data_IF_396239496377
#
_entry.id   IF_396239496377
#
_cell.length_a   1.000
_cell.length_b   1.000
_cell.length_c   1.000
_cell.angle_alpha   90.00
_cell.angle_beta   90.00
_cell.angle_gamma   90.00
#
_symmetry.space_group_name_H-M   'P 1'
#
loop_
_entity.id
_entity.type
_entity.pdbx_description
1 polymer ?
#
# COMPACT_ATOMS: atom_id res chain seq x y z
N UNK A 1 -53.27 -18.66 44.01
CA UNK A 1 -53.16 -18.43 42.68
C UNK A 1 -52.51 -17.26 42.25
N UNK A 2 -51.49 -16.84 42.01
CA UNK A 2 -51.13 -15.44 41.31
C UNK A 2 -50.13 -15.65 40.44
N UNK A 3 -51.05 -14.99 39.28
CA UNK A 3 -49.99 -14.85 37.60
C UNK A 3 -48.91 -13.70 37.95
N UNK A 4 -48.22 -13.63 38.45
CA UNK A 4 -47.39 -12.46 38.80
C UNK A 4 -46.02 -12.71 38.49
N UNK A 5 -45.10 -13.85 37.96
CA UNK A 5 -43.53 -14.07 38.23
C UNK A 5 -42.94 -14.63 37.39
N UNK A 6 -43.36 -14.88 36.08
CA UNK A 6 -43.19 -15.27 34.90
C UNK A 6 -42.93 -14.11 33.79
N UNK A 7 -43.18 -12.71 34.39
CA UNK A 7 -42.89 -12.15 33.21
C UNK A 7 -41.34 -11.33 33.52
N UNK A 8 -40.78 -11.06 34.69
CA UNK A 8 -39.24 -10.45 34.69
C UNK A 8 -38.17 -11.17 34.48
N UNK A 9 -38.61 -12.79 34.35
CA UNK A 9 -37.36 -13.50 33.97
C UNK A 9 -36.71 -13.30 32.53
N UNK A 10 -38.07 -13.17 31.44
CA UNK A 10 -37.81 -12.92 30.15
C UNK A 10 -37.08 -11.48 29.84
N UNK A 11 -37.17 -10.47 30.46
CA UNK A 11 -36.54 -8.96 29.88
C UNK A 11 -35.45 -9.25 30.25
N UNK A 12 -34.37 -9.93 31.31
CA UNK A 12 -33.16 -10.08 31.93
C UNK A 12 -32.62 -10.82 30.46
N UNK A 13 -33.01 -11.43 30.21
CA UNK A 13 -32.12 -12.66 28.69
C UNK A 13 -31.82 -11.94 27.33
N UNK A 14 -32.53 -11.01 27.26
CA UNK A 14 -32.74 -10.55 26.00
C UNK A 14 -31.37 -9.13 25.90
N UNK A 15 -30.81 -9.00 27.59
CA UNK A 15 -30.07 -7.64 28.13
C UNK A 15 -28.22 -8.45 27.48
N UNK A 16 -28.53 -9.52 28.01
CA UNK A 16 -27.33 -10.03 27.66
C UNK A 16 -26.50 -10.64 26.08
N UNK A 17 -27.41 -10.28 25.08
CA UNK A 17 -26.78 -11.10 23.90
C UNK A 17 -26.33 -10.12 23.03
N UNK A 18 -26.03 -8.53 23.24
CA UNK A 18 -25.62 -7.85 22.27
C UNK A 18 -24.41 -7.52 22.75
N UNK A 19 -23.84 -7.39 23.62
CA UNK A 19 -22.39 -7.04 24.19
C UNK A 19 -21.85 -7.93 22.86
N UNK A 20 -21.61 -8.14 21.71
CA UNK A 20 -20.81 -8.39 20.77
C UNK A 20 -20.15 -6.75 21.11
N UNK A 21 -18.27 -7.63 21.62
CA UNK A 21 -16.80 -6.52 20.94
C UNK A 21 -17.24 -5.86 19.99
N UNK A 22 -17.44 -4.66 20.48
CA UNK A 22 -17.06 -4.23 19.52
C UNK A 22 -15.16 -3.77 20.21
N UNK A 23 -14.57 -4.61 19.23
CA UNK A 23 -13.39 -4.82 19.20
C UNK A 23 -13.09 -3.50 17.89
N UNK A 24 -12.77 -2.36 18.69
CA UNK A 24 -12.28 -1.13 18.59
C UNK A 24 -10.65 -1.18 17.48
N UNK A 25 -10.83 -1.91 16.87
CA UNK A 25 -9.31 -2.48 16.26
C UNK A 25 -9.78 -1.63 14.86
N UNK A 26 -8.84 -0.36 14.98
CA UNK A 26 -8.71 0.43 13.75
C UNK A 26 -8.27 -0.36 12.54
N UNK A 27 -9.39 -0.71 11.86
CA UNK A 27 -8.77 -1.41 10.52
C UNK A 27 -8.62 -0.51 9.62
N UNK A 28 -7.06 -1.02 9.04
CA UNK A 28 -6.65 -0.10 8.32
C UNK A 28 -7.48 -0.02 6.86
N UNK A 29 -7.84 0.83 5.91
CA UNK A 29 -8.60 0.90 4.54
C UNK A 29 -7.73 -0.37 3.41
N UNK A 30 -8.94 -0.60 2.51
CA UNK A 30 -7.66 -2.12 1.74
C UNK A 30 -6.78 -0.88 0.86
N UNK A 31 -5.65 -1.97 0.88
CA UNK A 31 -4.90 -1.77 -0.35
C UNK A 31 -5.11 -1.13 -1.53
N UNK A 32 -4.46 0.17 -2.31
CA UNK A 32 -4.83 0.95 -3.10
C UNK A 32 -4.91 -0.23 -4.28
N UNK A 33 -5.64 -0.38 -5.59
CA UNK A 33 -5.64 -1.16 -6.89
C UNK A 33 -4.33 -0.94 -7.79
N UNK A 34 -3.27 -2.24 -7.96
CA UNK A 34 -2.75 -2.52 -8.21
C UNK A 34 -2.80 -1.41 -9.80
N UNK A 35 -1.17 -1.16 -10.04
CA UNK A 35 -1.08 -0.79 -11.59
C UNK A 35 -1.70 -1.19 -12.85
N UNK A 36 -1.98 -0.50 -13.51
CA UNK A 36 -2.48 -1.39 -14.87
C UNK A 36 -2.01 -2.35 -15.61
N UNK A 37 -1.88 -3.38 -16.38
CA UNK A 37 -1.38 -4.43 -16.85
C UNK A 37 -0.32 -3.79 -17.93
N UNK A 38 0.48 -4.11 -18.37
CA UNK A 38 1.43 -3.45 -19.51
C UNK A 38 0.42 -4.06 -20.59
N UNK A 39 0.61 -2.88 -22.20
CA UNK A 39 0.02 -2.96 -23.41
C UNK A 39 -0.04 -4.66 -24.10
N UNK A 40 -0.59 -5.64 -24.72
CA UNK A 40 -0.67 -6.80 -25.40
C UNK A 40 0.39 -6.51 -26.64
N UNK A 41 0.83 -7.55 -26.95
CA UNK A 41 1.58 -7.33 -28.05
C UNK A 41 1.22 -7.41 -28.99
N UNK A 42 1.80 -6.79 -30.50
CA UNK A 42 1.23 -6.82 -31.65
C UNK A 42 0.65 -7.77 -32.31
N UNK A 43 -0.10 -7.76 -33.19
CA UNK A 43 -0.76 -9.07 -33.89
C UNK A 43 0.02 -9.67 -34.90
N UNK A 44 -0.18 -10.68 -35.26
CA UNK A 44 0.72 -11.22 -36.33
C UNK A 44 0.29 -10.88 -37.93
N UNK A 45 1.25 -10.97 -38.57
CA UNK A 45 0.73 -9.92 -40.31
C UNK A 45 -0.31 -11.08 -40.90
N UNK A 46 -1.22 -10.36 -41.26
CA UNK A 46 -2.02 -11.36 -42.22
C UNK A 46 -1.21 -12.31 -43.48
N UNK A 47 -2.26 -13.78 -44.04
CA UNK A 47 -1.69 -14.60 -44.75
C UNK A 47 -2.00 -13.92 -45.84
N UNK A 48 -0.48 -14.15 -46.88
CA UNK A 48 -0.72 -13.85 -48.42
C UNK A 48 -2.05 -14.41 -48.99
N UNK A 49 -2.77 -13.68 -50.04
CA UNK A 49 -3.76 -14.26 -50.60
C UNK A 49 -3.21 -15.41 -51.65
N UNK A 50 -4.87 -16.25 -52.06
CA UNK A 50 -4.44 -17.46 -52.97
C UNK A 50 -4.20 -16.80 -54.32
N UNK A 51 -3.42 -17.61 -55.31
CA UNK A 51 -3.68 -17.37 -56.51
C UNK A 51 -4.67 -17.82 -57.19
N UNK A 52 -4.97 -16.89 -58.31
CA UNK A 52 -5.82 -16.90 -58.98
C UNK A 52 -6.45 -17.82 -59.76
N UNK A 53 -7.53 -18.79 -60.49
CA UNK A 53 -7.32 -19.68 -60.50
C UNK A 53 -7.43 -18.83 -62.66
N UNK A 54 -6.63 -20.48 -63.24
CA UNK A 54 -6.97 -20.39 -64.83
C UNK A 54 -7.76 -20.72 -65.46
N UNK A 55 -7.70 -19.55 -66.65
CA UNK A 55 -8.53 -19.41 -67.57
C UNK A 55 -9.36 -20.76 -67.92
N UNK A 56 -11.01 -20.47 -68.56
CA UNK A 56 -11.43 -22.04 -68.87
C UNK A 56 -11.06 -22.09 -71.04
N UNK A 57 -11.16 -23.15 -70.60
CA UNK A 57 -10.95 -23.49 -72.06
C UNK A 57 -11.79 -23.40 -73.26
N UNK A 58 -11.90 -23.42 -74.54
CA UNK A 58 -13.14 -23.06 -75.68
C UNK A 58 -13.05 -23.65 -75.93
N UNK A 59 -14.70 -24.30 -76.55
CA UNK A 59 -15.22 -25.31 -76.77
C UNK A 59 -15.15 -25.50 -78.43
N UNK A 60 -14.51 -26.86 -78.96
CA UNK A 60 -14.61 -26.97 -80.58
C UNK A 60 -15.78 -27.66 -80.72
N UNK A 61 -17.18 -27.07 -81.59
CA UNK A 61 -17.91 -27.91 -82.20
C UNK A 61 -17.90 -27.80 -83.62
N UNK A 62 -17.95 -28.62 -84.70
CA UNK A 62 -19.16 -28.28 -85.57
C UNK A 62 -18.17 -28.66 -87.53
N UNK A 63 -18.28 -30.24 -87.54
CA UNK A 63 -18.98 -30.72 -88.73
C UNK A 63 -18.41 -29.93 -90.31
N UNK A 64 -18.22 -30.67 -91.47
CA UNK A 64 -17.76 -30.73 -92.54
C UNK A 64 -19.15 -30.38 -93.45
N UNK A 65 -18.33 -29.39 -94.42
CA UNK A 65 -19.23 -29.26 -95.22
C UNK A 65 -18.42 -28.69 -96.49
N UNK A 66 -18.42 -28.15 -97.98
CA UNK A 66 -17.54 -27.91 -99.14
C UNK A 66 -17.21 -26.93 -99.81
N UNK A 67 -16.15 -26.96 -100.55
CA UNK A 67 -14.94 -26.18 -101.26
C UNK A 67 -15.21 -25.05 -101.70
N UNK A 68 -14.13 -24.07 -101.60
CA UNK A 68 -14.34 -22.88 -103.05
C UNK A 68 -12.16 -22.78 -102.41
N UNK A 69 -11.18 -22.39 -103.78
CA UNK A 69 -10.38 -21.95 -103.26
C UNK A 69 -10.38 -20.16 -103.09
N UNK A 70 -9.68 -19.71 -102.09
CA UNK A 70 -9.20 -18.08 -101.80
C UNK A 70 -7.72 -18.03 -100.92
N UNK A 71 -7.78 -17.00 -101.53
CA UNK A 71 -6.23 -16.15 -101.79
C UNK A 71 -5.12 -16.07 -100.40
N UNK A 72 -4.43 -15.78 -100.97
CA UNK A 72 -2.85 -15.80 -100.10
C UNK A 72 -3.37 -15.63 -98.28
N UNK A 73 -3.17 -16.40 -97.46
CA UNK A 73 -3.93 -15.67 -96.05
C UNK A 73 -3.03 -14.85 -95.91
N UNK A 74 -3.97 -13.36 -94.70
CA UNK A 74 -3.50 -12.57 -94.22
C UNK A 74 -2.65 -12.83 -93.28
N UNK A 75 -2.02 -12.17 -92.76
CA UNK A 75 -1.05 -12.60 -91.63
C UNK A 75 -1.67 -12.70 -89.97
N UNK A 76 -1.21 -13.50 -89.50
CA UNK A 76 -1.83 -13.75 -87.78
C UNK A 76 -2.28 -12.83 -87.19
N UNK A 77 -3.94 -12.45 -86.62
CA UNK A 77 -4.14 -11.39 -85.72
C UNK A 77 -2.67 -11.49 -84.16
N UNK A 78 -2.38 -9.89 -84.18
CA UNK A 78 -1.68 -10.08 -82.95
C UNK A 78 -2.44 -10.59 -81.88
N UNK A 79 -1.42 -11.48 -80.66
CA UNK A 79 -2.35 -12.20 -79.78
C UNK A 79 -2.42 -10.97 -78.80
N UNK A 80 -3.90 -11.19 -77.89
CA UNK A 80 -4.88 -10.74 -76.91
C UNK A 80 -4.16 -10.18 -75.86
N UNK A 81 -4.27 -8.69 -75.51
CA UNK A 81 -3.74 -8.13 -74.24
C UNK A 81 -3.85 -9.12 -73.08
N UNK A 82 -2.73 -9.48 -72.40
CA UNK A 82 -2.73 -10.31 -71.26
C UNK A 82 -3.92 -9.61 -70.17
N UNK A 83 -4.63 -10.06 -69.74
CA UNK A 83 -5.78 -9.65 -68.52
C UNK A 83 -4.91 -8.63 -66.94
N UNK A 84 -5.42 -8.01 -66.79
CA UNK A 84 -5.11 -7.16 -65.69
C UNK A 84 -4.68 -7.78 -64.25
N UNK A 85 -4.18 -7.83 -63.18
CA UNK A 85 -3.89 -8.29 -62.29
C UNK A 85 -4.84 -8.36 -61.45
N UNK A 86 -5.74 -9.30 -60.91
CA UNK A 86 -6.28 -9.33 -59.90
C UNK A 86 -6.22 -8.03 -58.50
N UNK A 87 -7.03 -7.36 -58.02
CA UNK A 87 -6.57 -6.84 -57.13
C UNK A 87 -6.18 -7.21 -55.73
N UNK A 88 -5.56 -6.30 -54.85
CA UNK A 88 -4.88 -6.71 -53.77
C UNK A 88 -6.11 -7.07 -52.64
N UNK A 89 -6.25 -8.45 -52.05
CA UNK A 89 -7.03 -9.17 -50.88
C UNK A 89 -7.19 -7.78 -49.79
N UNK A 90 -8.54 -7.95 -48.59
CA UNK A 90 -8.74 -7.07 -47.97
C UNK A 90 -7.71 -7.10 -46.84
N UNK A 91 -7.21 -6.03 -46.18
CA UNK A 91 -7.07 -6.28 -44.89
C UNK A 91 -8.11 -7.65 -43.86
N UNK A 92 -6.87 -7.89 -43.07
CA UNK A 92 -7.05 -8.99 -41.69
C UNK A 92 -7.97 -7.94 -40.67
N UNK A 93 -9.30 -9.11 -39.88
CA UNK A 93 -10.00 -7.80 -39.54
C UNK A 93 -8.87 -7.35 -38.07
N UNK A 94 -9.31 -6.82 -36.76
CA UNK A 94 -8.05 -6.60 -35.63
C UNK A 94 -8.17 -7.72 -34.92
N UNK A 95 -6.69 -8.03 -33.77
CA UNK A 95 -6.69 -8.70 -32.95
C UNK A 95 -7.46 -8.65 -32.34
N UNK A 96 -8.35 -9.78 -31.57
CA UNK A 96 -8.79 -9.80 -30.09
C UNK A 96 -8.18 -8.70 -28.90
N UNK A 97 -8.64 -8.08 -28.45
CA UNK A 97 -8.53 -7.48 -26.39
C UNK A 97 -7.20 -8.67 -26.16
N UNK A 98 -6.70 -7.73 -25.70
CA UNK A 98 -5.29 -8.94 -24.31
C UNK A 98 -6.32 -9.05 -23.16
N UNK A 99 -6.09 -10.84 -22.34
CA UNK A 99 -6.93 -10.85 -21.24
C UNK A 99 -6.90 -9.57 -19.97
N UNK A 100 -7.49 -10.18 -19.11
CA UNK A 100 -7.50 -8.83 -18.29
C UNK A 100 -6.36 -9.14 -17.53
N UNK A 101 -5.27 -8.44 -17.14
CA UNK A 101 -4.91 -8.39 -16.20
C UNK A 101 -5.09 -9.22 -14.57
N UNK A 102 -4.06 -10.15 -13.94
CA UNK A 102 -4.59 -10.66 -12.90
C UNK A 102 -4.62 -9.52 -11.48
N UNK A 103 -5.66 -9.35 -10.44
CA UNK A 103 -5.56 -8.70 -9.50
C UNK A 103 -4.33 -8.88 -8.52
N UNK A 104 -4.06 -7.48 -8.18
CA UNK A 104 -2.92 -7.82 -7.09
C UNK A 104 -3.03 -9.02 -5.97
N UNK A 105 -2.27 -9.34 -5.28
CA UNK A 105 -2.65 -10.17 -3.94
C UNK A 105 -2.40 -9.24 -3.04
N UNK A 106 -3.73 -9.35 -2.19
CA UNK A 106 -4.43 -8.61 -1.13
C UNK A 106 -3.01 -8.52 -0.44
N UNK A 107 -2.36 -7.69 0.28
CA UNK A 107 -1.17 -7.66 1.78
C UNK A 107 -2.25 -8.66 2.66
N UNK A 108 -1.05 -9.08 3.11
CA UNK A 108 -1.94 -10.01 4.28
C UNK A 108 -1.15 -8.74 5.47
N UNK A 109 -2.22 -8.46 6.10
CA UNK A 109 -2.07 -7.44 7.10
C UNK A 109 -1.68 -8.32 8.40
N UNK A 110 -1.63 -9.60 8.83
CA UNK A 110 -1.23 -10.73 9.75
C UNK A 110 0.19 -10.57 9.74
N UNK A 111 1.17 -10.52 8.24
CA UNK A 111 2.45 -10.50 8.50
C UNK A 111 3.38 -9.12 8.71
N UNK A 112 2.69 -8.00 8.54
CA UNK A 112 3.11 -7.01 8.59
C UNK A 112 3.80 -6.21 9.84
N UNK A 113 5.43 -5.88 9.85
CA UNK A 113 5.71 -5.49 11.24
C UNK A 113 4.96 -4.21 11.83
N UNK A 114 4.47 -4.33 12.82
CA UNK A 114 4.20 -3.00 12.88
C UNK A 114 4.77 -2.79 14.58
N UNK A 115 5.70 -2.32 14.86
CA UNK A 115 6.64 -2.04 15.91
C UNK A 115 5.94 -0.56 16.26
N UNK A 116 5.51 -0.51 17.97
CA UNK A 116 4.66 0.49 18.59
C UNK A 116 4.52 0.23 20.11
N UNK A 117 4.81 1.62 20.66
CA UNK A 117 5.43 1.19 22.26
C UNK A 117 4.43 2.45 22.94
N UNK A 118 3.88 2.24 23.48
CA UNK A 118 3.57 3.51 24.78
C UNK A 118 4.21 2.96 26.15
N UNK A 119 5.07 3.76 26.93
CA UNK A 119 5.50 3.57 28.50
C UNK A 119 4.78 4.95 29.19
N UNK A 120 4.54 4.33 30.53
CA UNK A 120 4.00 5.74 31.62
C UNK A 120 5.68 5.55 32.59
N UNK A 121 5.79 6.75 33.23
CA UNK A 121 6.45 6.71 34.26
C UNK A 121 5.94 6.75 35.62
N UNK A 122 6.38 6.02 36.62
CA UNK A 122 5.83 5.83 38.15
C UNK A 122 6.67 5.95 38.94
N UNK A 123 8.29 6.27 38.31
CA UNK A 123 9.16 5.73 39.30
C UNK A 123 10.23 7.50 39.34
N UNK A 124 10.72 8.10 40.51
CA UNK A 124 10.82 9.39 40.55
C UNK A 124 12.31 9.56 39.65
N UNK A 125 12.52 11.09 39.36
CA UNK A 125 13.62 10.99 38.44
C UNK A 125 14.71 10.52 38.48
N UNK A 126 15.40 9.73 37.16
CA UNK A 126 16.59 9.23 37.20
C UNK A 126 17.95 9.80 37.23
N UNK A 127 19.31 9.55 37.99
CA UNK A 127 20.08 10.17 38.04
C UNK A 127 21.18 10.73 36.68
N UNK A 128 20.42 9.75 35.59
CA UNK A 128 20.45 10.75 34.10
C UNK A 128 19.80 11.39 33.39
N UNK A 129 20.70 11.84 32.49
CA UNK A 129 19.77 12.95 31.51
C UNK A 129 18.30 12.17 30.55
N UNK A 130 18.65 10.72 30.59
CA UNK A 130 17.40 10.22 29.96
C UNK A 130 16.35 9.90 30.59
N UNK A 131 14.94 10.62 30.41
CA UNK A 131 14.03 10.24 31.23
C UNK A 131 13.55 8.88 30.90
N UNK A 132 13.87 7.98 31.65
CA UNK A 132 12.78 6.13 31.87
C UNK A 132 11.25 6.57 32.00
N UNK A 133 10.69 5.88 31.17
CA UNK A 133 9.32 5.28 31.42
C UNK A 133 8.96 3.76 31.67
N UNK A 134 9.06 3.52 33.00
CA UNK A 134 9.69 2.61 33.64
C UNK A 134 8.12 1.14 33.24
N UNK A 135 7.05 1.81 32.97
CA UNK A 135 5.62 1.32 32.97
C UNK A 135 5.53 1.09 31.71
N UNK A 136 5.48 -0.05 31.27
CA UNK A 136 4.90 -0.73 29.42
C UNK A 136 3.68 -0.66 29.74
N UNK A 137 2.62 0.47 28.72
CA UNK A 137 1.22 0.28 28.57
C UNK A 137 1.32 -0.94 27.36
N UNK A 138 1.97 -0.37 26.34
CA UNK A 138 2.48 -1.50 25.17
C UNK A 138 3.37 -1.51 24.81
N UNK A 139 4.24 -2.62 24.07
CA UNK A 139 5.13 -2.46 23.60
C UNK A 139 5.36 -3.63 21.94
N UNK A 140 4.72 -3.91 21.31
CA UNK A 140 4.60 -4.18 20.03
C UNK A 140 5.86 -4.56 19.46
N UNK A 141 6.25 -5.48 19.45
CA UNK A 141 7.74 -6.00 18.70
C UNK A 141 8.51 -5.82 19.70
N UNK A 142 8.34 -5.54 21.16
CA UNK A 142 9.64 -5.37 22.28
C UNK A 142 10.81 -3.72 21.89
N UNK A 143 9.95 -3.14 21.35
CA UNK A 143 11.33 -1.90 20.32
C UNK A 143 11.76 -0.85 21.70
N UNK A 144 10.88 -0.75 22.58
CA UNK A 144 11.10 0.05 23.59
C UNK A 144 11.40 -0.92 24.63
N UNK A 145 12.95 -0.27 25.50
CA UNK A 145 13.37 -1.06 27.05
C UNK A 145 13.28 0.06 27.99
N UNK A 146 12.19 -0.56 29.05
CA UNK A 146 11.66 0.34 30.36
C UNK A 146 12.95 0.65 31.41
N UNK A 147 14.08 0.07 31.31
CA UNK A 147 15.06 0.09 31.82
C UNK A 147 16.29 1.36 31.42
N UNK A 148 16.25 1.78 30.07
CA UNK A 148 17.31 2.60 29.50
C UNK A 148 16.56 3.68 29.44
N UNK A 149 15.44 3.20 29.02
CA UNK A 149 14.36 4.53 28.59
C UNK A 149 14.56 4.70 27.13
N UNK A 150 14.98 3.69 26.36
CA UNK A 150 15.31 3.88 25.25
C UNK A 150 14.88 3.51 24.03
N UNK A 151 14.17 3.38 22.71
CA UNK A 151 13.49 2.68 21.75
C UNK A 151 14.97 2.47 20.47
N UNK A 152 14.67 1.38 20.26
CA UNK A 152 15.61 0.84 19.53
C UNK A 152 15.06 0.32 17.70
N UNK A 153 15.45 0.84 16.95
CA UNK A 153 14.91 0.84 15.32
C UNK A 153 15.34 -1.07 14.89
N UNK A 154 14.19 -1.53 15.13
CA UNK A 154 14.09 -3.05 14.33
C UNK A 154 14.15 -3.03 13.06
N UNK A 155 13.30 -2.03 12.80
CA UNK A 155 12.84 -2.06 10.77
C UNK A 155 12.83 -0.76 10.40
N UNK A 156 13.60 -0.28 9.23
CA UNK A 156 14.09 0.73 8.61
C UNK A 156 12.84 1.38 7.92
N UNK A 157 12.36 2.74 8.75
CA UNK A 157 11.35 3.38 8.01
C UNK A 157 11.44 4.81 8.88
N UNK A 158 9.90 5.28 8.75
CA UNK A 158 9.52 6.49 9.15
C UNK A 158 8.69 6.63 10.23
N UNK A 159 8.79 6.83 11.83
CA UNK A 159 8.75 6.68 12.47
C UNK A 159 7.89 7.96 13.36
N UNK A 160 6.61 8.14 14.08
CA UNK A 160 6.49 9.07 14.94
C UNK A 160 6.82 8.87 16.22
N UNK A 161 7.39 9.70 17.13
CA UNK A 161 7.35 9.99 18.49
C UNK A 161 6.87 10.63 19.17
N UNK A 162 6.10 10.95 20.29
CA UNK A 162 5.46 11.48 21.27
C UNK A 162 5.93 11.68 22.46
N UNK A 163 5.40 12.60 23.46
CA UNK A 163 5.75 12.49 24.95
C UNK A 163 4.64 13.63 25.61
N UNK A 164 4.48 13.01 26.46
CA UNK A 164 3.53 14.40 27.84
C UNK A 164 4.23 13.92 28.88
N UNK A 165 4.97 14.67 29.58
CA UNK A 165 5.25 14.79 30.98
C UNK A 165 5.06 16.06 31.74
N UNK A 166 4.88 15.47 33.01
CA UNK A 166 4.05 16.24 34.16
C UNK A 166 5.30 16.85 34.71
N UNK A 167 5.11 17.91 34.79
CA UNK A 167 6.14 19.06 35.33
C UNK A 167 5.67 19.52 36.51
N UNK A 168 6.05 20.01 37.74
CA UNK A 168 5.48 21.58 38.66
C UNK A 168 6.90 22.46 38.28
N UNK A 169 7.61 22.29 37.92
CA UNK A 169 9.06 22.90 37.37
C UNK A 169 8.93 23.48 36.33
N UNK A 170 10.39 24.18 36.03
CA UNK A 170 10.61 24.46 34.68
C UNK A 170 11.08 23.33 34.54
N UNK A 171 11.20 23.05 33.08
CA UNK A 171 11.02 21.68 32.26
C UNK A 171 11.43 21.61 30.54
N UNK A 172 12.62 21.63 30.50
CA UNK A 172 12.90 21.14 28.96
C UNK A 172 13.23 19.98 28.56
N UNK A 173 13.02 19.41 27.92
CA UNK A 173 12.68 17.91 27.85
C UNK A 173 13.18 17.92 25.69
N UNK A 174 13.76 16.87 25.10
CA UNK A 174 14.12 16.80 23.75
C UNK A 174 14.14 15.57 23.29
N UNK A 175 13.39 15.26 22.12
CA UNK A 175 13.92 14.19 21.32
C UNK A 175 15.18 13.93 21.02
N UNK A 176 15.75 12.80 20.86
CA UNK A 176 17.17 12.72 20.76
C UNK A 176 17.24 11.52 19.87
N UNK A 177 18.09 11.42 18.80
CA UNK A 177 18.32 9.96 18.06
C UNK A 177 20.02 9.70 17.71
N UNK A 178 20.31 8.77 18.22
CA UNK A 178 21.62 8.33 18.30
C UNK A 178 22.32 9.42 19.59
N UNK A 179 21.36 9.67 20.43
CA UNK A 179 22.18 10.57 21.56
C UNK A 179 22.26 12.51 20.84
N UNK A 180 22.03 12.36 19.66
CA UNK A 180 21.98 13.34 18.91
C UNK A 180 20.63 14.22 19.64
N UNK A 181 20.30 15.69 19.53
CA UNK A 181 18.98 16.10 20.29
C UNK A 181 18.48 16.64 18.82
N UNK A 182 17.30 16.46 18.27
CA UNK A 182 16.62 16.47 17.05
C UNK A 182 15.66 17.94 17.27
N UNK A 183 14.64 17.91 18.64
CA UNK A 183 13.81 18.98 18.94
C UNK A 183 13.72 19.07 20.11
N UNK A 184 13.57 20.25 20.94
CA UNK A 184 13.24 20.43 22.55
C UNK A 184 12.03 21.69 22.31
N UNK A 185 11.28 21.00 23.71
CA UNK A 185 10.13 21.62 23.88
C UNK A 185 10.27 22.12 25.69
N UNK A 186 10.19 23.31 25.85
CA UNK A 186 10.31 23.84 26.85
C UNK A 186 8.99 24.33 27.96
N UNK A 187 8.80 24.04 28.82
CA UNK A 187 7.76 24.24 29.59
C UNK A 187 8.17 25.22 31.07
N UNK A 188 8.01 26.93 30.75
CA UNK A 188 8.42 27.13 32.35
C UNK A 188 7.50 27.83 33.06
N UNK A 189 7.80 27.20 34.33
CA UNK A 189 6.10 27.06 35.30
C UNK A 189 7.23 27.49 36.86
N UNK A 190 6.61 28.75 37.26
CA UNK A 190 7.01 29.88 38.06
C UNK A 190 5.77 29.62 39.44
N UNK A 191 5.05 28.87 39.47
CA UNK A 191 3.94 28.69 40.28
C UNK A 191 3.98 27.48 40.92
N UNK A 192 4.73 26.34 40.17
CA UNK A 192 4.79 25.24 41.21
C UNK A 192 3.00 24.25 40.93
N UNK A 193 2.39 24.41 39.87
CA UNK A 193 1.33 23.98 39.67
C UNK A 193 1.66 23.17 38.27
N UNK A 194 0.95 21.73 38.74
CA UNK A 194 1.13 21.00 37.82
C UNK A 194 0.61 20.77 36.10
N UNK A 195 1.91 21.07 35.56
CA UNK A 195 1.41 21.48 33.78
C UNK A 195 1.84 20.28 33.14
N UNK A 196 1.89 20.02 31.82
CA UNK A 196 2.20 19.01 31.37
C UNK A 196 3.29 19.87 29.87
N UNK A 197 4.22 19.12 29.72
CA UNK A 197 4.62 19.62 28.47
C UNK A 197 5.02 18.64 27.57
N UNK A 198 4.62 18.85 26.36
CA UNK A 198 4.57 18.05 25.10
C UNK A 198 5.64 17.99 24.16
N UNK A 199 5.71 17.47 23.54
CA UNK A 199 6.82 17.36 22.37
C UNK A 199 6.51 16.14 21.45
N UNK A 200 6.90 16.49 19.77
CA UNK A 200 6.86 15.36 19.24
C UNK A 200 7.25 15.56 17.87
N UNK A 201 7.74 14.56 17.27
CA UNK A 201 8.53 14.67 15.77
C UNK A 201 8.26 13.14 15.23
N UNK A 202 8.85 13.00 13.83
CA UNK A 202 8.72 12.20 13.16
C UNK A 202 9.93 12.06 12.34
N UNK A 203 10.71 11.03 12.37
CA UNK A 203 12.02 10.45 12.48
C UNK A 203 12.30 9.70 11.78
N UNK A 204 13.17 9.69 10.43
CA UNK A 204 13.54 8.30 9.62
C UNK A 204 14.90 7.88 9.89
N UNK A 205 14.28 6.67 10.42
CA UNK A 205 15.38 5.89 11.12
C UNK A 205 15.64 4.08 10.16
N UNK A 206 17.16 3.68 10.48
CA UNK A 206 17.67 3.02 9.98
C UNK A 206 17.79 1.93 11.09
N UNK A 207 17.77 0.67 10.99
CA UNK A 207 18.20 -0.21 11.77
C UNK A 207 19.22 0.31 13.04
N UNK A 208 19.08 -0.44 14.20
CA UNK A 208 20.08 -0.08 15.67
C UNK A 208 20.07 1.44 15.81
N UNK A 209 19.41 1.94 15.11
CA UNK A 209 19.00 3.68 15.46
C UNK A 209 17.85 3.63 16.79
N UNK A 210 18.37 4.36 17.94
CA UNK A 210 17.99 4.32 18.90
C UNK A 210 17.48 5.97 19.36
N UNK A 211 16.41 5.77 20.03
CA UNK A 211 15.52 6.71 20.39
C UNK A 211 14.94 7.23 21.56
N UNK A 212 15.13 8.38 22.41
CA UNK A 212 14.37 8.62 23.67
C UNK A 212 14.34 10.17 23.91
N UNK A 213 13.95 10.12 25.15
CA UNK A 213 13.46 11.79 26.06
C UNK A 213 14.79 12.21 26.78
N UNK A 214 15.21 13.24 26.77
CA UNK A 214 16.28 13.88 27.27
C UNK A 214 15.69 15.35 28.43
N UNK A 215 16.29 15.11 28.99
CA UNK A 215 16.10 16.68 29.91
C UNK A 215 17.40 17.36 29.27
N UNK A 216 16.89 18.52 28.93
CA UNK A 216 17.82 19.72 28.54
C UNK A 216 18.60 20.62 30.51
N UNK A 217 19.75 21.60 30.02
CA UNK A 217 20.39 22.25 31.26
C UNK A 217 19.21 22.88 31.53
N UNK A 218 19.29 23.16 33.10
CA UNK A 218 17.99 24.23 33.80
C UNK A 218 16.43 23.67 34.38
N UNK A 219 16.48 22.55 33.83
CA UNK A 219 14.96 21.55 34.39
C UNK A 219 15.26 21.26 36.07
N UNK A 220 14.23 21.96 36.45
CA UNK A 220 13.94 21.45 38.15
C UNK A 220 12.89 20.30 38.14
N UNK A 221 13.57 19.18 38.05
CA UNK A 221 12.96 18.00 38.13
C UNK A 221 11.69 17.35 37.00
N UNK A 222 11.20 16.64 37.27
CA UNK A 222 9.83 15.89 36.72
C UNK A 222 9.49 14.93 37.07
N UNK A 223 7.82 14.70 37.31
CA UNK A 223 7.02 13.86 37.41
C UNK A 223 5.97 14.44 38.55
N UNK A 224 4.89 13.32 38.94
CA UNK A 224 3.66 13.67 39.75
C UNK A 224 3.61 12.46 40.42
N UNK A 225 3.20 11.94 41.73
CA UNK A 225 2.42 10.92 42.16
C UNK A 225 0.93 11.06 41.67
N UNK A 226 0.41 12.27 41.22
CA UNK A 226 -1.04 12.26 41.21
C UNK A 226 -1.22 12.39 39.55
N UNK A 227 -0.17 12.57 38.91
CA UNK A 227 -0.10 12.67 37.40
C UNK A 227 0.57 11.89 36.57
N UNK A 228 0.24 10.94 35.47
CA UNK A 228 1.29 9.90 34.60
C UNK A 228 1.78 11.01 33.57
N UNK A 229 3.07 10.69 33.33
CA UNK A 229 3.88 11.12 32.21
C UNK A 229 3.99 9.82 31.44
N UNK A 230 4.00 10.12 30.03
CA UNK A 230 4.13 9.09 28.56
C UNK A 230 4.96 9.61 27.69
N UNK A 231 5.64 8.13 26.86
CA UNK A 231 6.29 8.45 26.43
C UNK A 231 5.91 7.51 25.06
N UNK A 232 5.40 7.43 23.66
CA UNK A 232 4.71 6.76 22.50
C UNK A 232 5.87 7.00 21.60
N UNK A 233 5.72 5.54 20.65
CA UNK A 233 6.15 6.44 19.35
C UNK A 233 5.26 4.72 18.31
N UNK A 234 5.66 4.68 17.07
CA UNK A 234 4.93 3.98 16.30
C UNK A 234 5.64 3.96 14.88
N UNK A 235 5.36 3.12 13.99
CA UNK A 235 6.29 2.90 12.69
C UNK A 235 4.70 3.49 11.96
N UNK A 236 5.20 4.62 11.00
CA UNK A 236 4.17 5.23 9.76
C UNK A 236 4.38 4.59 8.45
N UNK A 237 5.75 4.66 8.16
CA UNK A 237 6.13 3.85 7.00
C UNK A 237 7.16 3.07 7.36
N UNK A 238 6.95 1.55 7.02
CA UNK A 238 7.91 1.12 6.55
C UNK A 238 8.93 1.58 5.10
N UNK A 239 10.44 2.00 5.52
CA UNK A 239 11.07 1.77 4.16
C UNK A 239 11.54 0.11 3.09
N UNK A 240 10.66 0.53 1.84
CA UNK A 240 10.88 -0.54 1.34
C UNK A 240 12.38 -0.15 0.86
N UNK A 241 13.06 -1.00 0.50
CA UNK A 241 14.21 -1.49 -0.71
C UNK A 241 13.84 -1.66 -1.99
#
# INVERSE_FOLDING_TARGET
MQPGFWLLTSTLATVLGTALLQDGVCRAPDGKDGFPGVPGLDGRPGQKGDRGDPGKPAPRTGIQGPKGDAGEPGLPGMPGNRGFHGLPGLPGPPGQPGPKGVKGRAGNVSEQPCPAFSASRRSPPSTGRTVVFDNIITNQENSYNPQSGEFTCRIPGLYYFAYQVVSSGDLCLGITKNRNRIVTFCNTNSQGILQVNSGSSVLSLAVGDQVSVTTAQGSTGYGSAEADSVFSGFMLFPQTG
#
